data_IF_716463704490
#
_entry.id   IF_716463704490
#
_cell.length_a   1.000
_cell.length_b   1.000
_cell.length_c   1.000
_cell.angle_alpha   90.00
_cell.angle_beta   90.00
_cell.angle_gamma   90.00
#
_symmetry.space_group_name_H-M   'P 1'
#
loop_
_entity.id
_entity.type
_entity.pdbx_description
1 polymer ?
#
# COMPACT_ATOMS: atom_id res chain seq x y z
N UNK A 1 2.70 15.79 18.73
CA UNK A 1 0.91 15.22 18.59
C UNK A 1 0.60 13.98 17.77
N UNK A 2 0.12 13.39 17.77
CA UNK A 2 0.44 11.88 17.05
C UNK A 2 -1.09 12.42 16.15
N UNK A 3 -0.49 11.97 14.82
CA UNK A 3 -1.94 12.55 13.34
C UNK A 3 -2.94 11.83 13.79
N UNK A 4 -3.03 10.56 14.32
CA UNK A 4 -4.49 9.51 14.88
C UNK A 4 -5.34 10.33 15.94
N UNK A 5 -4.21 11.15 16.82
CA UNK A 5 -5.03 11.85 17.98
C UNK A 5 -5.90 13.11 17.19
N UNK A 6 -5.29 13.85 16.58
CA UNK A 6 -5.68 14.99 15.72
C UNK A 6 -7.10 14.41 14.85
N UNK A 7 -6.99 13.23 14.28
CA UNK A 7 -8.11 13.21 13.15
C UNK A 7 -9.68 12.89 14.38
N UNK A 8 -9.08 11.95 15.12
CA UNK A 8 -10.00 11.86 16.45
C UNK A 8 -10.58 12.76 16.42
N UNK A 9 -9.90 13.87 16.96
CA UNK A 9 -10.34 15.19 17.98
C UNK A 9 -11.15 16.41 16.77
N UNK A 10 -10.77 15.54 15.51
CA UNK A 10 -11.70 16.61 13.90
C UNK A 10 -12.85 15.59 14.08
N UNK A 11 -12.93 14.28 14.13
CA UNK A 11 -14.19 13.32 14.30
C UNK A 11 -15.44 14.01 15.15
N UNK A 12 -14.69 14.12 16.55
CA UNK A 12 -15.13 14.58 17.88
C UNK A 12 -15.45 15.48 17.34
N UNK A 13 -14.96 16.62 16.72
CA UNK A 13 -15.44 18.22 16.26
C UNK A 13 -16.20 18.26 15.42
N UNK A 14 -16.82 16.77 14.79
CA UNK A 14 -18.05 17.17 13.18
C UNK A 14 -17.38 17.25 12.19
N UNK A 15 -16.10 17.42 11.80
CA UNK A 15 -15.44 18.18 11.02
C UNK A 15 -14.57 16.62 10.36
N UNK A 16 -15.26 15.65 9.63
CA UNK A 16 -14.88 14.39 8.78
C UNK A 16 -14.13 15.02 8.08
N UNK A 17 -14.32 15.64 7.27
CA UNK A 17 -13.28 15.98 5.51
C UNK A 17 -11.93 16.64 6.25
N UNK A 18 -11.91 17.18 7.05
CA UNK A 18 -10.39 17.28 7.96
C UNK A 18 -9.59 16.60 8.37
N UNK A 19 -10.70 14.97 9.12
CA UNK A 19 -10.36 14.52 9.57
C UNK A 19 -9.49 13.60 8.55
N UNK A 20 -10.37 13.32 7.42
CA UNK A 20 -9.91 11.73 6.38
C UNK A 20 -8.86 12.77 5.22
N UNK A 21 -8.83 14.23 5.57
CA UNK A 21 -7.75 14.67 4.75
C UNK A 21 -6.05 14.76 5.61
N UNK A 22 -6.08 15.07 6.92
CA UNK A 22 -5.13 13.96 8.17
C UNK A 22 -4.68 12.66 7.65
N UNK A 23 -5.51 11.81 7.59
CA UNK A 23 -5.38 10.54 7.56
C UNK A 23 -5.12 10.31 5.99
N UNK A 24 -5.56 10.55 5.10
CA UNK A 24 -4.95 10.84 3.74
C UNK A 24 -3.02 10.91 3.56
N UNK A 25 -2.38 11.89 4.89
CA UNK A 25 -1.60 12.26 4.24
C UNK A 25 -1.01 11.75 4.94
N UNK A 26 -1.23 10.76 6.09
CA UNK A 26 -0.42 9.64 6.85
C UNK A 26 -0.46 8.37 5.78
N UNK A 27 -1.28 8.07 4.91
CA UNK A 27 -1.51 6.85 4.30
C UNK A 27 -0.86 7.24 2.78
N UNK A 28 -0.97 8.36 2.09
CA UNK A 28 -0.62 8.52 0.88
C UNK A 28 0.45 9.75 1.82
N UNK A 29 1.66 9.07 1.34
CA UNK A 29 3.02 9.53 1.36
C UNK A 29 3.25 10.31 0.24
N UNK A 30 3.42 11.06 -0.38
CA UNK A 30 4.09 11.66 -1.89
C UNK A 30 4.75 11.46 -2.12
N UNK A 31 5.78 12.10 -1.32
CA UNK A 31 7.33 11.91 -1.37
C UNK A 31 7.96 10.70 -1.79
N UNK A 32 7.29 9.32 -1.79
CA UNK A 32 7.61 8.16 -1.62
C UNK A 32 7.09 7.66 -3.23
N UNK A 33 5.73 8.44 -4.05
CA UNK A 33 5.47 8.35 -5.56
C UNK A 33 6.47 8.38 -6.50
N UNK A 34 7.22 8.96 -6.66
CA UNK A 34 8.68 8.71 -7.49
C UNK A 34 9.35 8.12 -7.25
N UNK A 35 9.98 7.78 -6.12
CA UNK A 35 10.90 6.18 -5.54
C UNK A 35 10.03 4.66 -5.93
N UNK A 36 8.64 4.56 -6.11
CA UNK A 36 7.73 3.74 -6.20
C UNK A 36 7.48 3.57 -7.99
N UNK A 37 7.44 4.81 -8.37
CA UNK A 37 7.58 4.28 -9.71
C UNK A 37 8.94 4.08 -10.40
N UNK A 38 9.91 4.58 -10.32
CA UNK A 38 11.50 4.28 -10.19
C UNK A 38 11.57 2.75 -10.21
N UNK A 39 10.74 1.88 -8.95
CA UNK A 39 11.03 0.52 -8.73
C UNK A 39 10.16 -0.14 -9.49
N UNK A 40 8.77 0.41 -9.88
CA UNK A 40 7.88 -0.40 -11.03
C UNK A 40 8.62 -0.40 -12.06
N UNK A 41 9.50 0.58 -12.65
CA UNK A 41 10.02 0.47 -13.92
C UNK A 41 11.03 -0.19 -13.59
N UNK A 42 11.90 -0.51 -12.90
CA UNK A 42 12.83 -0.99 -12.78
C UNK A 42 12.64 -2.77 -12.26
N UNK A 43 11.48 -2.98 -11.34
CA UNK A 43 11.06 -4.53 -11.31
C UNK A 43 9.95 -5.00 -12.16
N UNK A 44 9.32 -4.41 -12.65
CA UNK A 44 8.43 -4.96 -13.05
C UNK A 44 8.38 -5.64 -14.34
N UNK A 45 7.78 -6.61 -14.40
CA UNK A 45 7.91 -7.55 -15.93
C UNK A 45 6.80 -8.52 -16.23
N UNK A 46 6.56 -9.08 -17.45
CA UNK A 46 5.46 -9.94 -17.43
C UNK A 46 5.17 -10.77 -15.87
N UNK A 47 5.92 -11.09 -15.79
CA UNK A 47 5.63 -11.58 -14.08
C UNK A 47 5.56 -11.44 -13.25
N UNK A 48 6.15 -10.00 -12.91
CA UNK A 48 5.99 -8.87 -11.85
C UNK A 48 5.15 -7.75 -11.82
N UNK A 49 4.26 -7.81 -11.20
CA UNK A 49 3.80 -6.24 -11.08
C UNK A 49 3.65 -5.80 -9.87
N UNK A 50 4.00 -4.39 -9.47
CA UNK A 50 3.46 -3.56 -8.44
C UNK A 50 1.94 -3.19 -8.62
N UNK A 51 1.16 -4.01 -7.03
CA UNK A 51 -0.56 -3.33 -7.72
C UNK A 51 -0.84 -2.51 -6.84
N UNK A 52 -0.28 -2.39 -5.22
CA UNK A 52 -1.19 -1.74 -4.64
C UNK A 52 -0.36 -0.47 -3.87
N UNK A 53 -1.27 0.54 -3.69
CA UNK A 53 -0.19 1.49 -2.74
C UNK A 53 0.57 0.96 -1.67
N UNK A 54 1.34 1.83 -0.98
CA UNK A 54 2.57 1.99 0.04
C UNK A 54 1.91 2.00 1.54
N UNK A 55 2.69 0.99 2.26
CA UNK A 55 2.11 0.60 3.59
C UNK A 55 3.43 1.22 4.21
N UNK A 56 3.33 2.36 5.38
CA UNK A 56 4.39 2.73 5.98
C UNK A 56 4.53 2.17 7.34
N UNK A 57 5.29 1.69 7.29
CA UNK A 57 5.94 1.26 9.45
C UNK A 57 6.50 2.49 9.89
N UNK A 58 5.70 3.04 10.98
CA UNK A 58 6.13 3.69 11.94
C UNK A 58 7.50 3.61 12.78
N UNK A 59 8.41 2.40 12.54
CA UNK A 59 9.15 2.33 13.31
C UNK A 59 10.51 2.62 11.85
N UNK A 60 10.29 2.25 10.68
CA UNK A 60 11.69 1.82 9.58
C UNK A 60 11.02 3.46 8.68
N UNK A 61 12.54 3.90 8.18
CA UNK A 61 12.39 4.91 7.50
C UNK A 61 11.87 4.30 6.01
N UNK A 62 11.03 4.12 5.52
CA UNK A 62 10.71 3.39 3.95
C UNK A 62 9.15 2.97 4.43
N UNK A 63 9.09 2.12 3.41
CA UNK A 63 7.35 1.79 2.81
C UNK A 63 7.71 0.47 1.92
N UNK A 64 7.02 0.13 2.25
CA UNK A 64 6.28 -1.74 1.82
C UNK A 64 5.59 -1.35 0.53
N UNK A 65 5.56 -2.10 -0.21
CA UNK A 65 4.55 -2.04 -1.35
C UNK A 65 4.11 -3.58 -1.91
N UNK A 66 2.96 -3.82 -2.09
CA UNK A 66 2.65 -4.83 -2.33
C UNK A 66 2.92 -5.36 -3.82
N UNK A 67 3.06 -6.53 -4.20
CA UNK A 67 3.30 -7.28 -5.51
C UNK A 67 2.49 -7.88 -5.97
N UNK A 68 2.41 -8.62 -7.18
CA UNK A 68 1.60 -9.73 -8.11
C UNK A 68 2.21 -10.45 -8.69
N UNK A 69 2.53 -11.72 -8.49
CA UNK A 69 3.39 -12.89 -9.42
C UNK A 69 2.44 -13.32 -10.71
N UNK A 70 2.81 -13.09 -11.49
CA UNK A 70 2.05 -13.94 -12.62
C UNK A 70 2.48 -15.50 -12.25
N UNK A 71 1.75 -16.43 -12.58
CA UNK A 71 1.65 -17.91 -12.34
C UNK A 71 0.73 -18.64 -13.51
N UNK A 72 1.78 -19.10 -14.49
CA UNK A 72 1.30 -19.54 -15.68
C UNK A 72 0.59 -20.63 -15.32
N UNK A 73 -0.60 -20.82 -16.25
CA UNK A 73 -1.94 -21.95 -16.00
C UNK A 73 -0.93 -23.50 -16.12
N UNK A 74 -0.41 -23.48 -17.18
CA UNK A 74 0.03 -24.85 -17.02
C UNK A 74 1.41 -25.16 -16.23
N UNK A 75 1.55 -24.22 -15.45
CA UNK A 75 2.18 -24.22 -13.83
C UNK A 75 1.43 -24.67 -12.68
N UNK A 76 -0.28 -24.31 -13.14
CA UNK A 76 -0.71 -25.12 -12.08
C UNK A 76 -0.91 -26.28 -11.51
N UNK A 77 -1.00 -27.25 -10.72
CA UNK A 77 -1.31 -28.63 -10.27
C UNK A 77 -2.64 -28.33 -10.06
N UNK A 78 -3.34 -29.67 -10.98
CA UNK A 78 -4.94 -29.93 -10.18
C UNK A 78 -4.57 -30.76 -8.95
N UNK A 79 -5.47 -29.87 -8.01
CA UNK A 79 -5.49 -30.29 -6.58
C UNK A 79 -5.87 -31.75 -6.35
N UNK A 80 -4.96 -32.25 -5.51
CA UNK A 80 -5.43 -33.77 -5.29
C UNK A 80 -6.32 -34.32 -4.70
N UNK A 81 -7.64 -34.60 -5.73
CA UNK A 81 -8.69 -34.97 -4.96
C UNK A 81 -8.87 -36.11 -4.02
N UNK A 82 -7.96 -35.97 -3.05
CA UNK A 82 -8.09 -36.95 -1.80
C UNK A 82 -9.18 -36.71 -1.43
N UNK A 83 -10.56 -37.36 -1.24
CA UNK A 83 -11.61 -37.73 -0.88
C UNK A 83 -11.06 -38.58 0.55
#
# INVERSE_FOLDING_TARGET
MNAVHNALALLDAGKPEEAAAILRQMTERPEYADAIEESARALCTDELEIDDGPCFSDGEDGCWVSAWVWVPRETAKEPDEEA
#
